data_IF_798887257979
#
_entry.id   IF_798887257979
#
_cell.length_a   1.000
_cell.length_b   1.000
_cell.length_c   1.000
_cell.angle_alpha   90.00
_cell.angle_beta   90.00
_cell.angle_gamma   90.00
#
_symmetry.space_group_name_H-M   'P 1'
#
loop_
_entity.id
_entity.type
_entity.pdbx_description
1 polymer ?
#
# COMPACT_ATOMS: atom_id res chain seq x y z
N UNK A 1 -10.98 5.87 -3.38
CA UNK A 1 -10.35 4.82 -4.79
C UNK A 1 -8.98 5.85 -5.39
N UNK A 2 -8.31 5.91 -6.14
CA UNK A 2 -7.34 6.36 -6.55
C UNK A 2 -7.12 5.80 -8.09
N UNK A 3 -6.86 6.92 -8.79
CA UNK A 3 -6.74 6.22 -10.41
C UNK A 3 -5.72 7.10 -10.39
N UNK A 4 -4.65 7.12 -11.46
CA UNK A 4 -3.47 7.56 -12.40
C UNK A 4 -3.27 6.84 -13.96
N UNK A 5 -2.52 7.61 -14.37
CA UNK A 5 -1.47 6.84 -15.65
C UNK A 5 -0.78 6.30 -15.66
N UNK A 6 -0.56 5.20 -16.27
CA UNK A 6 0.66 4.30 -16.54
C UNK A 6 2.30 5.39 -16.53
N UNK A 7 3.41 4.67 -15.83
CA UNK A 7 3.96 5.24 -15.48
C UNK A 7 3.49 6.65 -14.25
N UNK A 8 2.90 6.94 -14.16
CA UNK A 8 2.44 8.20 -12.83
C UNK A 8 2.65 7.49 -11.73
N UNK A 9 2.63 8.35 -10.17
CA UNK A 9 2.85 8.17 -9.26
C UNK A 9 1.30 8.40 -8.58
N UNK A 10 1.24 6.98 -7.69
CA UNK A 10 -0.77 7.39 -6.70
C UNK A 10 -0.20 6.94 -5.93
N UNK A 11 -0.94 7.55 -4.98
CA UNK A 11 -0.72 7.56 -3.32
C UNK A 11 -1.78 6.91 -2.98
N UNK A 12 -1.76 6.15 -2.13
CA UNK A 12 -2.99 5.59 -0.98
C UNK A 12 -3.21 5.69 0.01
N UNK A 13 -4.06 6.29 0.32
CA UNK A 13 -4.30 6.46 2.10
C UNK A 13 -4.74 5.40 2.89
N UNK A 14 -4.94 4.99 3.99
CA UNK A 14 -5.55 3.67 5.25
C UNK A 14 -5.31 4.80 6.14
N UNK A 15 -6.44 5.35 6.88
CA UNK A 15 -6.75 6.08 7.70
C UNK A 15 -7.56 5.08 8.96
N UNK A 16 -6.22 4.78 10.35
CA UNK A 16 -6.96 4.58 11.36
C UNK A 16 -7.61 4.78 12.03
N UNK A 17 -8.39 4.39 12.76
CA UNK A 17 -9.61 4.82 13.83
C UNK A 17 -9.12 5.20 15.06
N UNK A 18 -8.04 5.13 15.25
CA UNK A 18 -6.92 5.28 16.46
C UNK A 18 -5.31 5.86 15.97
N UNK A 19 -4.83 6.65 16.57
CA UNK A 19 -3.66 7.26 15.90
C UNK A 19 -2.45 6.67 16.70
N UNK A 20 -2.90 5.13 17.24
CA UNK A 20 -1.63 4.48 17.90
C UNK A 20 -0.72 4.44 17.10
N UNK A 21 0.66 4.80 17.37
CA UNK A 21 2.02 4.47 16.51
C UNK A 21 2.56 2.73 16.46
N UNK A 22 2.11 2.21 17.66
CA UNK A 22 2.62 0.88 17.92
C UNK A 22 1.68 0.24 17.00
N UNK A 23 0.77 0.16 16.34
CA UNK A 23 0.30 -0.85 15.39
C UNK A 23 1.33 -1.34 13.91
N UNK A 24 1.14 -2.34 13.90
CA UNK A 24 2.34 -3.24 12.89
C UNK A 24 1.08 -3.16 11.67
N UNK A 25 1.69 -2.61 10.12
CA UNK A 25 0.58 -2.14 9.34
C UNK A 25 1.21 -2.91 8.11
N UNK A 26 0.37 -3.62 7.86
CA UNK A 26 0.66 -4.41 5.97
C UNK A 26 -0.43 -4.20 5.04
N UNK A 27 0.01 -3.71 4.00
CA UNK A 27 -0.19 -4.00 2.84
C UNK A 27 -0.77 -5.10 1.62
N UNK A 28 -1.75 -5.08 1.71
CA UNK A 28 -2.23 -6.50 0.39
C UNK A 28 -3.08 -5.78 -0.62
N UNK A 29 -2.48 -7.12 -1.85
CA UNK A 29 -3.08 -6.48 -3.10
C UNK A 29 -4.04 -7.51 -3.60
N UNK A 30 -5.38 -7.18 -3.95
CA UNK A 30 -5.78 -8.16 -4.61
C UNK A 30 -6.27 -7.80 -5.95
N UNK A 31 -6.01 -8.87 -6.73
CA UNK A 31 -6.64 -8.20 -8.24
C UNK A 31 -7.89 -9.26 -8.41
N UNK A 32 -8.75 -8.66 -9.40
CA UNK A 32 -9.92 -9.13 -9.55
C UNK A 32 -9.77 -10.91 -9.60
N UNK A 33 -10.88 -11.74 -8.88
CA UNK A 33 -10.74 -12.59 -9.08
C UNK A 33 -9.45 -13.81 -8.29
N UNK A 34 -8.46 -13.08 -7.77
CA UNK A 34 -7.74 -13.84 -6.70
C UNK A 34 -7.95 -13.29 -5.23
N UNK A 35 -7.23 -14.13 -4.50
CA UNK A 35 -7.17 -14.10 -2.88
C UNK A 35 -6.28 -12.49 -2.79
N UNK A 36 -6.40 -12.04 -1.60
CA UNK A 36 -5.40 -10.92 -0.82
C UNK A 36 -3.87 -10.97 -0.88
N UNK A 37 -2.96 -10.78 -1.61
CA UNK A 37 -1.48 -11.09 -1.50
C UNK A 37 -0.57 -10.28 -0.74
N UNK A 38 0.06 -10.46 0.14
CA UNK A 38 0.74 -9.70 0.61
C UNK A 38 1.52 -9.00 0.25
N UNK A 39 1.46 -7.60 0.04
CA UNK A 39 2.80 -6.56 -0.72
C UNK A 39 3.85 -5.94 0.16
N UNK A 40 3.48 -5.72 0.93
CA UNK A 40 4.64 -4.66 1.84
C UNK A 40 4.38 -4.77 3.80
N UNK A 41 5.01 -4.50 4.07
CA UNK A 41 4.65 -3.89 5.49
C UNK A 41 5.50 -2.52 5.84
N UNK A 42 4.91 -1.85 6.37
CA UNK A 42 4.98 0.05 6.03
C UNK A 42 5.70 -0.22 7.12
N UNK A 43 7.29 0.89 6.74
CA UNK A 43 8.19 0.99 7.08
C UNK A 43 9.35 -0.03 7.09
N UNK A 44 8.94 -1.29 5.96
CA UNK A 44 9.50 -2.24 5.69
C UNK A 44 10.50 -1.76 4.27
N UNK A 45 11.74 -2.48 4.20
CA UNK A 45 12.35 -1.90 2.94
C UNK A 45 13.07 -3.24 2.53
N UNK A 46 12.00 -4.35 2.42
CA UNK A 46 12.53 -5.62 2.72
C UNK A 46 13.19 -6.55 1.13
N UNK A 47 13.98 -7.20 0.89
CA UNK A 47 13.85 -8.26 0.00
C UNK A 47 12.59 -8.96 -0.62
N UNK A 48 12.53 -8.65 -1.95
CA UNK A 48 11.33 -9.51 -2.62
C UNK A 48 9.93 -8.13 -2.45
N UNK A 49 10.23 -6.58 -2.31
CA UNK A 49 9.55 -5.82 -2.21
C UNK A 49 10.03 -5.06 -3.59
N UNK A 50 9.31 -4.41 -4.58
CA UNK A 50 9.74 -3.71 -6.06
C UNK A 50 10.03 -2.79 -5.45
N UNK A 51 10.78 -2.04 -6.08
CA UNK A 51 11.68 -0.15 -5.50
C UNK A 51 10.43 0.39 -6.13
N UNK A 52 9.25 0.13 -6.90
CA UNK A 52 8.13 1.02 -7.05
C UNK A 52 7.52 1.57 -5.80
N UNK A 53 7.61 0.27 -4.89
CA UNK A 53 6.28 0.60 -3.74
C UNK A 53 7.20 1.57 -2.86
N UNK A 54 6.34 2.22 -1.99
CA UNK A 54 7.11 2.86 -0.38
C UNK A 54 5.66 2.89 0.44
N UNK A 55 6.38 2.66 1.76
CA UNK A 55 5.64 3.13 2.32
C UNK A 55 5.54 4.75 3.75
N UNK A 56 4.76 5.14 3.86
CA UNK A 56 5.17 6.33 4.80
C UNK A 56 3.90 6.02 5.69
N UNK A 57 4.28 7.33 6.94
CA UNK A 57 2.40 7.18 8.04
C UNK A 57 2.72 8.99 8.60
N UNK A 58 1.40 9.37 8.66
CA UNK A 58 1.32 11.00 9.49
C UNK A 58 0.15 10.68 10.49
N UNK A 59 0.68 10.18 11.83
CA UNK A 59 -0.63 10.56 12.89
C UNK A 59 -1.02 9.33 12.88
N UNK A 60 -2.84 9.37 12.21
CA UNK A 60 -3.79 7.96 12.38
C UNK A 60 -3.44 7.25 10.40
N UNK A 61 -2.64 8.31 9.36
CA UNK A 61 -2.72 8.04 8.37
C UNK A 61 -1.70 7.17 7.53
N UNK A 62 -1.77 6.07 7.35
CA UNK A 62 -0.91 5.37 6.32
C UNK A 62 -1.05 5.39 5.06
N UNK A 63 -0.19 5.51 4.18
CA UNK A 63 0.65 5.82 2.73
C UNK A 63 1.22 4.73 2.27
N UNK A 64 0.41 4.55 1.35
CA UNK A 64 1.20 3.46 -0.06
C UNK A 64 1.63 4.27 -1.15
N UNK A 65 2.62 4.53 -1.47
CA UNK A 65 3.00 5.38 -2.71
C UNK A 65 3.29 3.89 -3.49
N UNK A 66 2.70 3.99 -5.10
CA UNK A 66 3.06 3.13 -6.07
C UNK A 66 3.77 3.82 -6.75
N UNK A 67 5.11 4.15 -7.18
CA UNK A 67 5.93 4.97 -8.56
C UNK A 67 5.78 4.12 -9.54
N UNK A 68 5.99 4.66 -10.79
CA UNK A 68 6.05 4.30 -12.24
C UNK A 68 4.94 3.31 -12.68
N UNK A 69 3.75 3.25 -11.90
CA UNK A 69 2.56 2.82 -12.14
C UNK A 69 2.31 1.96 -12.89
N UNK A 70 2.41 0.36 -13.13
CA UNK A 70 2.16 -0.51 -13.84
C UNK A 70 0.29 -1.32 -14.14
N UNK A 71 0.48 -1.54 -15.20
CA UNK A 71 -0.83 -2.44 -15.63
C UNK A 71 -0.85 -3.45 -14.56
N UNK A 72 -0.15 -3.87 -14.20
CA UNK A 72 -0.45 -5.31 -12.57
C UNK A 72 -0.88 -4.70 -11.50
N UNK A 73 -0.63 -3.64 -11.63
CA UNK A 73 -1.15 -2.66 -10.43
C UNK A 73 -2.79 -2.83 -10.05
N UNK A 74 -2.70 -2.27 -11.20
CA UNK A 74 -4.79 -2.43 -11.18
C UNK A 74 -5.49 -4.01 -10.20
N UNK A 75 -5.57 -3.14 -8.88
CA UNK A 75 -6.33 -3.62 -7.92
C UNK A 75 -6.67 -3.14 -6.73
N UNK A 76 -7.53 -3.89 -6.27
CA UNK A 76 -7.83 -3.59 -4.41
C UNK A 76 -6.62 -3.77 -4.03
N UNK A 77 -6.80 -2.49 -3.14
CA UNK A 77 -5.31 -1.84 -1.64
C UNK A 77 -6.35 -2.46 -0.41
N UNK A 78 -5.79 -2.95 0.29
CA UNK A 78 -6.02 -3.29 1.77
C UNK A 78 -5.20 -3.26 2.27
N UNK A 79 -5.11 -2.22 3.42
CA UNK A 79 -4.64 -2.16 5.09
C UNK A 79 -4.94 -3.63 5.92
N UNK A 80 -4.22 -3.94 6.60
CA UNK A 80 -4.34 -4.79 7.93
C UNK A 80 -3.55 -4.38 9.21
N UNK A 81 -4.01 -3.99 9.99
CA UNK A 81 -3.45 -3.88 11.36
C UNK A 81 -3.10 -5.02 12.65
N UNK A 82 -2.13 -5.10 13.10
CA UNK A 82 -2.28 -6.16 14.20
C UNK A 82 -1.24 -5.63 15.66
#
# INVERSE_FOLDING_TARGET
SASASLGASVKLTCTLSSGHSSYTIAWHQQQPEKAPRYLMKLNSDGDGIPDRFSGSSSGAERYLTISNLQSEDEADYYCQTW
#
